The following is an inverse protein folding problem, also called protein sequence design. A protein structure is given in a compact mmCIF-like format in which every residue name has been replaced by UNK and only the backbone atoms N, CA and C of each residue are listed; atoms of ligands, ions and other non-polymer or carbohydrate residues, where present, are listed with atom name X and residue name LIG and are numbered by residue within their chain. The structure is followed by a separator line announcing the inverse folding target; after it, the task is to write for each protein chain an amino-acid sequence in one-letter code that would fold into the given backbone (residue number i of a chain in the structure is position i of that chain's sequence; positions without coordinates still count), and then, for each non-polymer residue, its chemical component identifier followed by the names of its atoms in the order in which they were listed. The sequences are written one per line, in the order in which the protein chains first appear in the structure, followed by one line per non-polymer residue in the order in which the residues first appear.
data_IF_151676093223
#
_entry.id   IF_151676093223
#
_cell.length_a   1.000
_cell.length_b   1.000
_cell.length_c   1.000
_cell.angle_alpha   90.00
_cell.angle_beta   90.00
_cell.angle_gamma   90.00
#
_symmetry.space_group_name_H-M   'P 1'
#
loop_
_entity.id
_entity.type
_entity.pdbx_description
1 polymer ?
#
# COMPACT_ATOMS: atom_id res chain seq x y z
N UNK A 1 -7.39 -8.84 -9.15
CA UNK A 1 -8.16 -8.07 -10.41
C UNK A 1 -8.96 -6.57 -10.67
N UNK A 2 -9.94 -6.66 -9.63
CA UNK A 2 -10.51 -5.58 -9.21
C UNK A 2 -10.16 -4.22 -9.44
N UNK A 3 -8.82 -3.81 -8.71
CA UNK A 3 -7.86 -2.79 -8.74
C UNK A 3 -7.12 -2.39 -10.07
N UNK A 4 -7.45 -3.26 -10.74
CA UNK A 4 -6.73 -3.38 -12.35
C UNK A 4 -7.92 -3.26 -13.20
N UNK A 5 -8.99 -3.18 -12.95
CA UNK A 5 -10.26 -2.90 -13.79
C UNK A 5 -10.77 -1.66 -13.59
N UNK A 6 -10.55 -1.12 -12.01
CA UNK A 6 -10.89 -0.04 -11.55
C UNK A 6 -9.88 1.57 -12.16
N UNK A 7 -8.68 1.03 -12.13
CA UNK A 7 -7.02 1.66 -12.93
C UNK A 7 -7.71 1.73 -14.57
N UNK A 8 -7.95 1.08 -14.94
CA UNK A 8 -8.30 0.76 -16.85
C UNK A 8 -9.51 1.46 -16.97
N UNK A 9 -10.14 1.46 -15.92
CA UNK A 9 -11.85 2.59 -15.96
C UNK A 9 -11.62 3.87 -15.51
N UNK A 10 -10.06 4.68 -15.20
CA UNK A 10 -9.70 5.32 -15.22
C UNK A 10 -9.81 6.47 -13.68
N UNK A 11 -10.02 5.21 -13.02
CA UNK A 11 -9.36 5.75 -11.66
C UNK A 11 -8.31 5.94 -11.14
N UNK A 12 -7.85 6.53 -10.25
CA UNK A 12 -6.22 6.64 -9.47
C UNK A 12 -6.23 5.41 -8.40
N UNK A 13 -5.51 4.38 -8.52
CA UNK A 13 -5.28 3.69 -7.44
C UNK A 13 -3.90 3.57 -7.37
N UNK A 14 -3.52 4.01 -6.03
CA UNK A 14 -2.24 3.74 -5.26
C UNK A 14 -2.23 2.68 -4.52
N UNK A 15 -1.23 2.11 -3.98
CA UNK A 15 -0.91 1.41 -2.81
C UNK A 15 0.70 1.50 -2.36
N UNK A 16 0.41 1.68 -0.65
CA UNK A 16 1.85 1.44 -0.46
C UNK A 16 2.13 0.20 0.43
N UNK A 17 2.90 -0.45 0.14
CA UNK A 17 3.07 -1.91 0.57
C UNK A 17 4.44 -1.76 1.33
N UNK A 18 4.40 -2.38 2.86
CA UNK A 18 5.71 -2.12 3.60
C UNK A 18 6.42 -3.32 3.10
N UNK A 19 8.02 -2.74 2.91
CA UNK A 19 8.59 -3.37 1.95
C UNK A 19 9.00 -4.40 2.88
N UNK A 20 9.34 -5.65 3.12
CA UNK A 20 9.98 -6.60 4.00
C UNK A 20 11.49 -6.34 3.69
N UNK A 21 12.66 -6.30 4.53
CA UNK A 21 14.05 -6.77 4.63
C UNK A 21 14.10 -7.63 3.80
N UNK A 22 13.90 -8.64 4.01
CA UNK A 22 14.18 -10.36 3.97
C UNK A 22 13.22 -10.16 2.40
N UNK A 23 12.93 -9.85 1.91
CA UNK A 23 12.20 -9.95 0.23
C UNK A 23 13.02 -9.76 -0.76
N UNK A 24 13.25 -10.74 -1.21
CA UNK A 24 14.20 -10.19 -2.39
C UNK A 24 13.12 -10.81 -4.12
N UNK A 25 13.95 -10.57 -5.06
CA UNK A 25 13.23 -11.01 -6.31
C UNK A 25 13.86 -12.51 -6.59
N UNK A 26 14.94 -12.86 -5.67
CA UNK A 26 15.23 -14.21 -5.55
C UNK A 26 14.33 -15.13 -4.81
N UNK A 27 13.88 -14.48 -3.46
CA UNK A 27 13.19 -14.80 -2.61
C UNK A 27 11.86 -14.32 -2.11
N UNK A 28 10.82 -13.98 -3.07
CA UNK A 28 10.04 -13.31 -2.79
C UNK A 28 8.90 -13.13 -2.08
N UNK A 29 8.73 -14.50 -1.17
CA UNK A 29 8.20 -14.54 0.16
C UNK A 29 8.59 -13.87 1.76
N UNK A 30 9.60 -13.19 1.33
CA UNK A 30 10.38 -13.16 2.47
C UNK A 30 10.22 -13.70 3.70
N UNK A 31 10.84 -13.53 4.99
CA UNK A 31 10.79 -14.14 5.90
C UNK A 31 9.45 -14.41 6.53
N UNK A 32 8.47 -13.12 6.60
CA UNK A 32 7.43 -13.07 7.05
C UNK A 32 6.07 -13.61 6.22
N UNK A 33 6.15 -13.83 4.78
CA UNK A 33 5.37 -14.02 3.98
C UNK A 33 4.59 -13.03 3.59
N UNK A 34 4.87 -12.08 3.88
CA UNK A 34 4.63 -10.36 3.12
C UNK A 34 4.09 -10.10 1.96
N UNK A 35 4.62 -10.75 1.01
CA UNK A 35 4.36 -10.96 -0.60
C UNK A 35 4.03 -9.53 -1.51
N UNK A 36 4.95 -8.93 -0.70
CA UNK A 36 5.59 -7.24 -1.01
C UNK A 36 5.66 -7.56 -2.49
N UNK A 37 6.81 -7.96 -2.60
CA UNK A 37 7.79 -8.56 -4.43
C UNK A 37 6.48 -9.17 -4.99
N UNK A 38 5.96 -10.09 -4.74
CA UNK A 38 5.05 -10.51 -5.77
C UNK A 38 3.99 -9.66 -5.90
N UNK A 39 3.22 -8.47 -4.90
CA UNK A 39 2.02 -7.78 -4.89
C UNK A 39 2.50 -6.63 -6.25
N UNK A 40 3.81 -6.04 -5.80
CA UNK A 40 4.62 -5.52 -7.10
C UNK A 40 4.87 -5.89 -8.30
N UNK A 41 5.14 -7.25 -8.54
CA UNK A 41 5.04 -7.64 -9.68
C UNK A 41 3.35 -7.95 -10.64
N UNK A 42 2.39 -8.39 -9.67
CA UNK A 42 1.61 -8.78 -9.83
C UNK A 42 0.35 -7.42 -10.53
N UNK A 43 1.16 -6.43 -10.24
CA UNK A 43 0.85 -5.09 -10.73
C UNK A 43 1.39 -4.37 -11.78
N UNK A 44 2.31 -4.75 -12.27
CA UNK A 44 3.58 -4.86 -13.17
C UNK A 44 2.96 -4.37 -14.23
N UNK A 45 2.80 -3.25 -15.00
CA UNK A 45 2.30 -2.83 -16.49
C UNK A 45 0.60 -2.48 -16.61
N UNK A 46 -0.07 -2.23 -15.36
CA UNK A 46 -1.19 -2.05 -14.89
C UNK A 46 -1.39 -0.83 -14.89
N UNK A 47 -2.74 -0.24 -14.45
CA UNK A 47 -2.74 1.16 -14.36
C UNK A 47 -2.78 1.77 -13.05
N UNK A 48 -2.18 0.59 -11.81
CA UNK A 48 -2.26 0.52 -10.46
C UNK A 48 -0.47 0.78 -10.37
N UNK A 49 -0.61 1.83 -9.10
CA UNK A 49 0.74 2.45 -8.87
C UNK A 49 1.25 1.59 -7.58
N UNK A 50 1.75 1.02 -7.28
CA UNK A 50 2.38 0.13 -5.63
C UNK A 50 3.80 0.73 -5.56
N UNK A 51 3.99 1.62 -4.56
CA UNK A 51 5.14 2.21 -3.89
C UNK A 51 5.42 0.92 -2.64
N UNK A 52 6.86 0.34 -2.79
CA UNK A 52 6.90 -0.28 -1.56
C UNK A 52 7.69 0.82 -0.34
N UNK A 53 7.37 0.39 0.28
CA UNK A 53 7.49 1.56 1.23
C UNK A 53 8.35 0.66 2.65
N UNK A 54 9.52 0.66 2.53
CA UNK A 54 10.51 0.38 3.77
C UNK A 54 10.61 1.19 4.77
N UNK A 55 10.60 0.75 6.22
CA UNK A 55 10.69 0.97 7.25
C UNK A 55 12.07 2.17 7.89
N UNK A 56 12.13 2.66 7.81
CA UNK A 56 13.42 4.02 8.22
C UNK A 56 13.19 4.43 9.47
N UNK A 57 14.09 4.19 10.64
CA UNK A 57 14.51 4.96 11.72
C UNK A 57 14.83 6.15 11.51
N UNK A 58 13.84 7.56 12.02
CA UNK A 58 15.09 8.55 11.79
C UNK A 58 15.43 9.00 12.92
N UNK A 59 17.10 9.18 12.81
CA UNK A 59 18.30 9.19 14.04
C UNK A 59 18.58 8.47 14.59
N UNK A 60 19.47 7.08 13.63
CA UNK A 60 19.96 6.09 14.40
C UNK A 60 21.72 7.10 13.88
N UNK A 61 22.57 7.37 15.12
CA UNK A 61 24.35 7.33 14.96
C UNK A 61 24.94 6.48 14.54
N UNK A 62 24.54 5.11 14.65
CA UNK A 62 24.86 3.90 14.86
C UNK A 62 24.33 2.50 13.62
N UNK A 63 25.32 2.15 12.47
CA UNK A 63 24.93 1.24 11.29
C UNK A 63 23.80 0.04 11.70
N UNK A 64 23.92 -0.13 13.03
CA UNK A 64 23.52 -1.82 13.50
C UNK A 64 22.42 -1.40 13.88
N UNK A 65 22.09 -0.11 14.37
CA UNK A 65 20.68 0.05 15.12
C UNK A 65 19.32 0.43 13.41
N UNK A 66 20.23 1.11 12.97
CA UNK A 66 19.35 0.61 11.51
C UNK A 66 19.06 -0.19 10.95
N UNK A 67 19.91 -1.27 11.03
CA UNK A 67 19.27 -2.53 10.11
C UNK A 67 18.46 -3.50 11.10
N UNK A 68 18.30 -3.35 12.39
CA UNK A 68 17.77 -3.72 13.71
C UNK A 68 16.09 -3.61 13.20
N UNK A 69 16.20 -1.58 12.96
CA UNK A 69 14.89 -1.04 12.71
C UNK A 69 14.58 -1.90 11.29
N UNK A 70 15.03 -1.89 9.99
CA UNK A 70 14.66 -1.94 9.15
C UNK A 70 13.93 -3.63 9.04
N UNK A 71 14.45 -4.23 9.62
CA UNK A 71 14.16 -5.86 10.25
C UNK A 71 12.86 -6.13 10.90
N UNK A 72 13.16 -5.59 11.89
CA UNK A 72 12.05 -5.70 13.43
C UNK A 72 10.71 -4.76 13.27
N UNK A 73 10.78 -3.55 12.74
CA UNK A 73 9.74 -2.91 12.58
C UNK A 73 8.90 -2.48 11.22
N UNK A 74 7.79 -2.45 10.85
CA UNK A 74 6.66 -2.32 10.38
C UNK A 74 5.86 -1.19 9.25
N UNK A 75 5.74 -0.73 8.38
CA UNK A 75 4.30 -0.04 8.37
C UNK A 75 3.31 -0.81 8.69
N UNK A 76 2.78 -0.61 9.55
CA UNK A 76 1.91 -1.50 10.75
C UNK A 76 0.19 -1.49 10.16
N UNK A 77 -0.27 -0.35 9.13
CA UNK A 77 -0.87 0.81 9.07
C UNK A 77 -1.69 -0.26 8.00
N UNK A 78 -2.84 -0.41 8.66
CA UNK A 78 -3.75 -0.65 7.13
C UNK A 78 -5.19 0.27 7.25
N UNK A 79 -5.43 0.53 5.89
CA UNK A 79 -6.53 1.51 5.84
C UNK A 79 -6.91 1.23 4.62
N UNK A 80 -7.88 2.12 4.29
CA UNK A 80 -8.08 1.96 2.39
C UNK A 80 -9.01 3.50 2.54
N UNK A 81 -9.20 4.07 1.47
CA UNK A 81 -8.85 5.81 1.18
C UNK A 81 -9.80 5.76 -0.11
N UNK A 82 -11.05 5.97 -0.22
CA UNK A 82 -11.56 5.71 -1.54
C UNK A 82 -12.28 7.15 -1.34
N UNK A 83 -13.05 7.55 -2.79
CA UNK A 83 -14.22 8.77 -2.96
C UNK A 83 -15.21 7.92 -3.39
N UNK A 84 -16.54 8.21 -2.61
CA UNK A 84 -17.75 7.60 -2.84
C UNK A 84 -18.85 8.17 -3.11
N UNK A 85 -20.16 8.22 -3.33
CA UNK A 85 -21.38 8.81 -3.92
C UNK A 85 -21.77 9.55 -2.46
N UNK A 86 -22.09 11.03 -2.12
CA UNK A 86 -23.03 11.51 -1.54
C UNK A 86 -24.67 10.84 -1.22
N UNK A 87 -24.80 10.48 -0.60
CA UNK A 87 -26.70 10.17 0.05
C UNK A 87 -26.70 11.14 -0.50
N UNK A 88 -28.14 10.93 -1.50
CA UNK A 88 -28.92 11.74 -1.86
C UNK A 88 -30.41 12.30 -0.90
N UNK A 89 -30.02 13.38 -0.35
CA UNK A 89 -30.82 14.09 0.53
C UNK A 89 -32.03 14.65 -0.69
N UNK A 90 -31.54 15.16 -1.33
CA UNK A 90 -32.04 16.44 -1.98
C UNK A 90 -32.56 16.11 -3.36
N UNK A 91 -32.50 14.79 -3.85
CA UNK A 91 -32.35 14.87 -5.49
C UNK A 91 -31.31 15.74 -6.22
N UNK A 92 -30.78 16.07 -5.54
CA UNK A 92 -28.99 16.62 -6.83
C UNK A 92 -28.37 16.08 -6.04
N UNK A 93 -27.35 15.27 -6.60
CA UNK A 93 -25.94 15.72 -6.17
C UNK A 93 -24.90 14.65 -6.79
N UNK A 94 -24.08 14.88 -8.30
CA UNK A 94 -23.38 14.68 -8.75
C UNK A 94 -22.34 15.06 -7.70
N UNK A 95 -22.16 14.77 -6.45
CA UNK A 95 -21.05 14.91 -5.03
C UNK A 95 -20.37 13.62 -4.66
N UNK A 96 -19.24 13.94 -4.36
CA UNK A 96 -18.92 12.53 -3.75
C UNK A 96 -17.96 13.10 -2.38
N UNK A 97 -17.83 12.26 -1.64
CA UNK A 97 -17.23 12.34 -0.37
C UNK A 97 -16.05 11.69 0.19
N UNK A 98 -14.70 12.04 0.58
CA UNK A 98 -13.97 10.82 0.89
C UNK A 98 -14.25 9.80 2.20
N UNK A 99 -13.93 8.55 2.18
CA UNK A 99 -14.59 7.43 3.07
C UNK A 99 -13.05 6.73 3.26
N UNK A 100 -12.65 6.22 4.33
CA UNK A 100 -11.64 5.74 5.04
C UNK A 100 -12.03 4.95 6.30
N UNK A 101 -11.24 3.80 5.63
CA UNK A 101 -11.51 2.42 6.31
C UNK A 101 -9.94 2.35 7.19
N UNK A 102 -10.33 2.31 8.48
CA UNK A 102 -8.86 1.23 9.14
C UNK A 102 -9.15 0.62 10.52
N UNK A 103 -8.59 0.13 10.17
CA UNK A 103 -8.55 -1.73 11.41
C UNK A 103 -7.43 -2.85 11.04
N UNK A 104 -7.68 -3.61 11.88
CA UNK A 104 -6.62 -4.40 11.58
C UNK A 104 -7.33 -6.44 12.12
#
# INVERSE_FOLDING_TARGET
DVLKRKASSGVRVLIMLWKEATSTDLYPPGLMGTHDIATKNFFKGSGVFVLPAPRHKNKSKHKFDSLYTTTAYTHHQKCVILDAAVDNVDGRSDGRKLVGFVGG
#
